data_IF_011441071765
#
_entry.id   IF_011441071765
#
_cell.length_a   1.000
_cell.length_b   1.000
_cell.length_c   1.000
_cell.angle_alpha   90.00
_cell.angle_beta   90.00
_cell.angle_gamma   90.00
#
_symmetry.space_group_name_H-M   'P 1'
#
loop_
_entity.id
_entity.type
_entity.pdbx_description
1 polymer ?
#
# COMPACT_ATOMS: atom_id res chain seq x y z
N UNK A 1 -9.10 -2.66 23.72
CA UNK A 1 -8.04 -2.09 22.99
C UNK A 1 -7.78 -1.37 22.90
N UNK A 2 -5.95 -1.10 23.51
CA UNK A 2 -5.11 0.29 23.79
C UNK A 2 -5.32 0.77 22.42
N UNK A 3 -5.09 2.27 22.82
CA UNK A 3 -5.30 3.20 21.78
C UNK A 3 -4.13 3.14 20.36
N UNK A 4 -2.77 2.59 20.38
CA UNK A 4 -1.83 1.84 19.42
C UNK A 4 -2.62 0.51 18.82
N UNK A 5 -3.06 0.12 18.99
CA UNK A 5 -3.87 -0.75 18.76
C UNK A 5 -4.97 -0.46 17.61
N UNK A 6 -5.97 0.61 18.16
CA UNK A 6 -6.54 1.13 17.02
C UNK A 6 -5.94 2.15 16.23
N UNK A 7 -5.23 2.57 16.50
CA UNK A 7 -4.28 3.32 15.51
C UNK A 7 -3.59 1.89 14.50
N UNK A 8 -2.93 1.55 15.11
CA UNK A 8 -2.46 0.38 13.65
C UNK A 8 -3.81 -0.22 12.82
N UNK A 9 -4.92 -0.83 13.66
CA UNK A 9 -6.13 -0.68 12.48
C UNK A 9 -6.49 0.33 11.65
N UNK A 10 -6.41 1.70 11.65
CA UNK A 10 -7.01 2.98 11.27
C UNK A 10 -5.75 2.84 10.32
N UNK A 11 -4.43 3.07 10.18
CA UNK A 11 -3.28 2.73 9.40
C UNK A 11 -3.75 1.67 8.44
N UNK A 12 -3.68 0.54 8.76
CA UNK A 12 -3.90 -0.61 7.68
C UNK A 12 -5.44 -0.24 7.23
N UNK A 13 -6.36 0.43 7.82
CA UNK A 13 -7.32 0.56 6.87
C UNK A 13 -7.41 1.77 6.06
N UNK A 14 -7.13 2.50 6.33
CA UNK A 14 -6.38 3.85 5.28
C UNK A 14 -5.35 3.51 4.30
N UNK A 15 -4.45 2.63 4.45
CA UNK A 15 -3.85 1.97 3.25
C UNK A 15 -4.37 1.19 2.62
N UNK A 16 -5.31 0.29 3.03
CA UNK A 16 -5.75 -0.54 1.82
C UNK A 16 -6.78 0.18 1.49
N UNK A 17 -7.48 0.81 2.22
CA UNK A 17 -8.35 2.01 1.29
C UNK A 17 -7.77 3.04 0.33
N UNK A 18 -6.50 3.47 0.54
CA UNK A 18 -6.31 4.49 -0.28
C UNK A 18 -5.90 4.00 -1.70
N UNK A 19 -5.27 2.42 -1.72
CA UNK A 19 -4.97 1.70 -2.91
C UNK A 19 -6.17 1.18 -3.74
N UNK A 20 -7.32 1.15 -2.60
CA UNK A 20 -8.82 0.89 -3.45
C UNK A 20 -9.03 2.21 -3.99
N UNK A 21 -9.25 2.88 -3.78
CA UNK A 21 -9.95 4.37 -3.75
C UNK A 21 -9.03 4.96 -5.55
N UNK A 22 -7.63 4.98 -5.23
CA UNK A 22 -6.73 5.07 -6.16
C UNK A 22 -6.80 4.15 -7.08
N UNK A 23 -6.43 2.81 -7.33
CA UNK A 23 -6.27 1.65 -8.44
C UNK A 23 -7.55 1.19 -8.83
N UNK A 24 -8.57 1.52 -8.20
CA UNK A 24 -10.41 1.22 -9.04
C UNK A 24 -10.87 2.35 -9.01
N UNK A 25 -11.09 3.11 -8.32
CA UNK A 25 -11.80 4.19 -8.77
C UNK A 25 -11.00 5.35 -9.57
N UNK A 26 -10.52 6.25 -9.35
CA UNK A 26 -9.72 7.56 -9.40
C UNK A 26 -8.92 7.50 -10.68
N UNK A 27 -8.20 6.47 -10.78
CA UNK A 27 -7.15 6.03 -12.18
C UNK A 27 -8.18 5.72 -13.29
N UNK A 28 -9.09 4.72 -13.04
CA UNK A 28 -9.85 4.59 -14.51
C UNK A 28 -10.98 5.77 -14.70
N UNK A 29 -11.44 6.73 -13.35
CA UNK A 29 -11.73 7.82 -13.84
C UNK A 29 -11.17 9.00 -14.36
N UNK A 30 -9.98 8.57 -13.98
CA UNK A 30 -9.17 9.67 -14.86
C UNK A 30 -8.90 9.42 -16.52
N UNK A 31 -9.15 8.36 -16.86
CA UNK A 31 -8.66 7.72 -18.24
C UNK A 31 -10.02 7.96 -18.82
N UNK A 32 -11.03 7.86 -18.24
CA UNK A 32 -12.41 8.16 -19.28
C UNK A 32 -13.29 9.35 -18.79
N UNK A 33 -12.69 10.49 -18.71
CA UNK A 33 -12.70 11.41 -18.06
C UNK A 33 -11.82 12.69 -18.89
N UNK A 34 -10.46 11.86 -18.55
CA UNK A 34 -9.12 13.34 -19.42
C UNK A 34 -9.69 13.44 -20.22
N UNK A 35 -9.13 14.63 -21.04
CA UNK A 35 -8.62 15.43 -23.05
C UNK A 35 -7.90 14.28 -23.86
N UNK A 36 -7.13 13.47 -22.60
CA UNK A 36 -6.29 12.80 -23.31
C UNK A 36 -5.71 11.75 -22.86
N UNK A 37 -5.20 10.59 -23.00
CA UNK A 37 -4.53 9.33 -22.68
C UNK A 37 -3.32 9.35 -22.02
N UNK A 38 -2.64 10.68 -22.74
CA UNK A 38 -1.29 11.04 -22.00
C UNK A 38 -1.49 12.10 -20.86
N UNK A 39 -2.81 12.97 -20.47
CA UNK A 39 -3.00 13.51 -19.39
C UNK A 39 -3.02 12.57 -18.34
N UNK A 40 -4.09 11.49 -18.55
CA UNK A 40 -4.38 10.70 -17.69
C UNK A 40 -3.51 9.84 -17.35
N UNK A 41 -2.31 9.63 -17.97
CA UNK A 41 -1.21 8.70 -17.07
C UNK A 41 -0.07 9.47 -16.22
N UNK A 42 -0.29 10.88 -17.24
CA UNK A 42 0.79 12.05 -15.89
C UNK A 42 0.04 12.14 -14.86
N UNK A 43 -0.89 12.15 -14.44
CA UNK A 43 -2.00 12.67 -13.18
C UNK A 43 -1.73 10.99 -12.49
N UNK A 44 -1.95 10.00 -13.30
CA UNK A 44 -2.15 8.67 -12.90
C UNK A 44 -0.25 8.14 -11.99
N UNK A 45 0.28 8.97 -12.50
CA UNK A 45 1.74 8.66 -12.14
C UNK A 45 2.14 9.47 -10.92
N UNK A 46 1.12 10.37 -10.66
CA UNK A 46 0.85 11.81 -9.61
C UNK A 46 0.50 10.83 -8.43
N UNK A 47 -1.02 10.20 -8.65
CA UNK A 47 -1.61 9.37 -7.68
C UNK A 47 -0.97 8.26 -7.16
N UNK A 48 -0.27 7.29 -7.57
CA UNK A 48 0.65 6.41 -7.57
C UNK A 48 1.75 6.71 -6.63
N UNK A 49 2.29 7.65 -7.28
CA UNK A 49 3.31 8.40 -5.99
C UNK A 49 3.26 8.85 -4.95
N UNK A 50 2.07 10.17 -4.60
CA UNK A 50 1.15 9.90 -3.35
C UNK A 50 0.80 8.56 -2.42
N UNK A 51 0.02 7.86 -3.33
CA UNK A 51 -0.20 6.28 -2.39
C UNK A 51 1.24 5.59 -2.36
N UNK A 52 2.45 5.56 -2.33
CA UNK A 52 3.48 5.13 -2.37
C UNK A 52 3.99 5.94 -0.87
N UNK A 53 3.90 6.86 -0.94
CA UNK A 53 4.10 7.85 -0.02
C UNK A 53 2.95 7.81 1.30
N UNK A 54 1.74 7.30 1.23
CA UNK A 54 0.44 7.05 2.28
C UNK A 54 1.14 6.16 2.56
N UNK A 55 1.35 4.95 2.10
CA UNK A 55 1.42 3.61 2.03
C UNK A 55 3.37 3.22 2.96
N UNK A 56 4.21 4.21 2.38
CA UNK A 56 5.33 3.98 3.24
C UNK A 56 4.94 4.73 4.85
N UNK A 57 4.05 6.01 4.86
CA UNK A 57 3.33 6.32 5.79
C UNK A 57 2.73 5.50 7.19
N UNK A 58 2.15 4.63 6.78
CA UNK A 58 1.10 3.48 7.21
C UNK A 58 2.30 2.59 7.64
N UNK A 59 2.66 2.04 7.05
CA UNK A 59 4.13 0.89 7.16
C UNK A 59 4.92 1.51 8.11
N UNK A 60 4.89 2.70 8.42
CA UNK A 60 5.94 3.25 9.75
C UNK A 60 5.31 3.18 11.18
N UNK A 61 3.57 3.55 11.07
CA UNK A 61 2.82 3.70 11.92
C UNK A 61 2.66 1.99 12.36
N UNK A 62 2.51 0.97 11.33
CA UNK A 62 2.15 -0.38 11.65
C UNK A 62 3.61 -0.84 12.61
N UNK A 63 4.86 -0.80 11.89
CA UNK A 63 5.90 -1.35 12.35
C UNK A 63 6.52 -0.41 13.85
N UNK A 64 6.19 0.58 14.29
CA UNK A 64 6.09 1.67 15.51
C UNK A 64 5.31 0.70 16.34
N UNK A 65 3.55 0.50 16.09
CA UNK A 65 3.21 -0.60 16.86
C UNK A 65 3.85 -1.94 17.20
N UNK A 66 4.50 -2.45 16.19
CA UNK A 66 4.54 -3.69 16.70
C UNK A 66 6.08 -3.85 17.25
N UNK A 67 6.66 -2.73 17.42
CA UNK A 67 8.15 -2.99 18.46
C UNK A 67 7.93 -2.28 20.04
N UNK A 68 6.19 -2.56 20.33
CA UNK A 68 6.68 -1.94 21.89
C UNK A 68 5.68 -3.15 22.75
N UNK A 69 6.57 -4.34 23.20
CA UNK A 69 6.09 -4.94 23.75
C UNK A 69 7.43 -5.50 24.83
N UNK A 70 7.21 -5.55 26.09
CA UNK A 70 7.84 -5.81 27.55
C UNK A 70 8.22 -7.31 27.35
N UNK A 71 9.28 -7.77 25.90
CA UNK A 71 10.24 -8.89 26.64
C UNK A 71 9.33 -10.25 26.36
N UNK A 72 7.92 -9.80 26.35
CA UNK A 72 6.51 -10.98 26.00
C UNK A 72 5.50 -10.61 24.87
N UNK A 73 5.75 -11.12 23.74
CA UNK A 73 5.02 -10.81 22.70
C UNK A 73 3.20 -11.44 23.30
N UNK A 74 2.49 -10.19 23.93
CA UNK A 74 1.02 -9.96 23.82
C UNK A 74 0.31 -10.31 22.56
N UNK A 75 -0.26 -10.57 22.00
CA UNK A 75 -1.08 -10.18 20.80
C UNK A 75 -0.31 -10.73 19.74
N UNK A 76 -0.39 -11.70 18.70
CA UNK A 76 -0.30 -11.97 17.64
C UNK A 76 0.45 -11.28 16.57
N UNK A 77 0.96 -10.07 16.23
CA UNK A 77 2.30 -9.65 15.72
C UNK A 77 3.58 -11.15 15.02
N UNK A 78 3.58 -11.70 16.18
CA UNK A 78 3.78 -13.02 15.65
C UNK A 78 3.59 -13.85 14.69
N UNK A 79 2.36 -13.64 14.35
CA UNK A 79 1.71 -14.29 13.27
C UNK A 79 1.87 -13.79 11.76
N UNK A 80 3.03 -12.99 11.65
CA UNK A 80 3.95 -12.81 10.27
C UNK A 80 3.43 -11.24 9.73
N UNK A 81 2.79 -10.55 10.21
CA UNK A 81 1.86 -9.28 10.16
C UNK A 81 3.13 -8.52 9.39
N UNK A 82 4.03 -8.29 10.07
CA UNK A 82 5.33 -7.65 9.72
C UNK A 82 6.01 -7.74 8.87
N UNK A 83 5.85 -9.11 8.11
CA UNK A 83 6.70 -9.83 6.64
C UNK A 83 5.85 -8.87 5.66
N UNK A 84 4.56 -8.98 5.83
CA UNK A 84 3.51 -8.46 5.23
C UNK A 84 3.77 -6.68 4.61
N UNK A 85 3.95 -6.31 5.93
CA UNK A 85 4.13 -4.75 5.95
C UNK A 85 5.08 -4.59 5.23
N UNK A 86 6.04 -5.05 5.54
CA UNK A 86 7.46 -4.99 4.86
C UNK A 86 8.00 -4.80 3.37
N UNK A 87 7.39 -6.21 2.78
CA UNK A 87 6.94 -6.60 1.44
C UNK A 87 5.93 -5.71 0.27
N UNK A 88 4.73 -4.89 1.16
CA UNK A 88 4.07 -4.11 0.77
C UNK A 88 4.90 -2.36 0.92
N UNK A 89 5.57 -2.44 1.81
CA UNK A 89 6.61 -0.88 1.73
C UNK A 89 7.52 -1.82 0.59
N UNK A 90 8.39 -2.10 0.57
CA UNK A 90 9.24 -2.57 -0.84
C UNK A 90 8.34 -2.47 -1.80
N UNK A 91 7.15 -3.21 -2.13
CA UNK A 91 6.14 -2.50 -2.78
C UNK A 91 6.22 -1.14 -3.66
N UNK A 92 5.75 -0.68 -2.46
CA UNK A 92 5.92 0.75 -2.38
C UNK A 92 6.69 1.58 -3.20
N UNK A 93 8.26 0.71 -2.60
CA UNK A 93 9.39 1.93 -3.21
C UNK A 93 9.84 1.46 -4.52
N UNK A 94 9.68 0.40 -4.70
CA UNK A 94 9.96 -0.45 -6.17
C UNK A 94 8.79 0.68 -6.94
N UNK A 95 7.63 1.08 -7.00
CA UNK A 95 6.50 1.55 -7.80
C UNK A 95 7.19 2.67 -8.14
N UNK A 96 7.85 3.47 -6.90
CA UNK A 96 8.16 4.82 -6.97
C UNK A 96 9.33 5.31 -7.55
N UNK A 97 10.40 4.36 -6.73
CA UNK A 97 11.84 4.80 -7.69
C UNK A 97 11.91 4.17 -8.37
N UNK A 98 11.82 2.62 -9.16
CA UNK A 98 11.88 1.92 -10.43
C UNK A 98 10.84 1.87 -11.16
N UNK A 99 9.70 1.51 -10.80
CA UNK A 99 9.03 1.57 -11.86
C UNK A 99 8.37 2.62 -12.80
N UNK A 100 7.71 3.36 -11.94
CA UNK A 100 7.33 4.93 -12.13
C UNK A 100 8.03 5.59 -13.51
N UNK A 101 9.66 6.16 -12.99
CA UNK A 101 10.63 6.56 -14.28
C UNK A 101 10.43 5.98 -15.35
N UNK A 102 10.61 4.33 -15.54
CA UNK A 102 10.60 3.84 -16.90
C UNK A 102 8.96 4.31 -17.73
N UNK A 103 8.22 3.72 -16.81
CA UNK A 103 6.64 4.00 -17.36
C UNK A 103 6.61 5.20 -17.98
N UNK A 104 6.86 6.23 -17.23
CA UNK A 104 6.95 7.85 -17.46
C UNK A 104 7.87 8.01 -18.84
N UNK A 105 9.13 7.52 -18.93
CA UNK A 105 9.88 7.20 -19.88
C UNK A 105 9.69 6.20 -21.40
N UNK A 106 8.26 6.03 -21.27
CA UNK A 106 7.74 4.95 -22.10
C UNK A 106 8.68 3.77 -22.74
N UNK A 107 9.66 3.43 -21.47
CA UNK A 107 10.71 2.40 -22.27
C UNK A 107 10.24 0.96 -21.69
N UNK A 108 9.86 -0.06 -22.45
CA UNK A 108 9.52 -1.30 -22.50
C UNK A 108 8.09 -1.33 -22.06
N UNK A 109 7.25 0.32 -22.22
CA UNK A 109 6.02 0.29 -21.80
C UNK A 109 5.43 -0.91 -21.25
N UNK A 110 5.21 -1.90 -21.71
CA UNK A 110 4.78 -3.28 -21.64
C UNK A 110 4.88 -4.32 -20.64
N UNK A 111 6.48 -4.21 -20.72
CA UNK A 111 6.88 -4.87 -19.35
C UNK A 111 6.94 -3.90 -17.73
N UNK A 112 7.31 -2.59 -18.18
CA UNK A 112 6.74 -1.84 -16.59
C UNK A 112 5.51 -1.81 -16.32
N UNK A 113 4.71 -1.61 -16.82
CA UNK A 113 3.90 -1.39 -16.61
C UNK A 113 2.95 -2.62 -16.34
N UNK A 114 3.34 -3.96 -16.50
CA UNK A 114 3.15 -5.19 -16.13
C UNK A 114 3.32 -5.75 -14.86
N UNK A 115 4.74 -4.67 -14.78
CA UNK A 115 5.47 -4.93 -13.84
C UNK A 115 5.04 -4.04 -12.65
N UNK A 116 4.38 -3.00 -12.98
CA UNK A 116 3.80 -1.69 -11.94
C UNK A 116 2.38 -2.48 -11.81
N UNK A 117 1.19 -3.00 -12.17
CA UNK A 117 0.24 -3.35 -11.82
C UNK A 117 0.51 -4.87 -10.74
N UNK A 118 1.99 -5.70 -11.31
CA UNK A 118 1.89 -6.66 -10.17
C UNK A 118 2.08 -5.87 -8.88
N UNK A 119 3.25 -5.08 -9.10
CA UNK A 119 3.83 -4.79 -7.58
C UNK A 119 2.16 -3.91 -6.78
N UNK A 120 1.65 -3.35 -7.33
CA UNK A 120 0.66 -2.78 -6.67
C UNK A 120 -0.49 -4.03 -6.19
N UNK A 121 -0.69 -4.97 -6.93
CA UNK A 121 -1.50 -6.26 -6.45
C UNK A 121 -0.99 -6.66 -5.67
N UNK A 122 0.14 -6.62 -5.30
CA UNK A 122 1.34 -7.22 -3.84
C UNK A 122 0.61 -6.59 -2.95
N UNK A 123 0.87 -5.20 -3.17
CA UNK A 123 0.81 -4.16 -2.24
C UNK A 123 -0.50 -4.26 -1.80
N UNK A 124 -1.60 -4.21 -2.51
CA UNK A 124 -2.60 -4.37 -2.08
C UNK A 124 -3.07 -5.69 -1.07
N UNK A 125 -2.62 -7.02 -1.67
CA UNK A 125 -2.87 -8.07 -1.22
C UNK A 125 -2.06 -7.49 0.26
N UNK A 126 -1.07 -7.54 0.59
CA UNK A 126 -0.18 -7.31 1.71
C UNK A 126 -1.27 -6.70 2.78
N UNK A 127 -1.70 -5.28 2.25
CA UNK A 127 -2.66 -4.09 3.04
C UNK A 127 -3.67 -4.67 3.39
N UNK A 128 -4.72 -5.54 2.56
CA UNK A 128 -5.38 -6.50 3.06
C UNK A 128 -5.72 -7.14 4.26
N UNK A 129 -4.30 -8.46 3.87
CA UNK A 129 -3.84 -9.40 5.02
C UNK A 129 -3.82 -8.48 6.11
N UNK A 130 -2.96 -7.82 6.40
CA UNK A 130 -2.53 -6.96 7.75
C UNK A 130 -3.54 -6.05 8.12
N UNK A 131 -4.49 -5.63 7.23
CA UNK A 131 -6.11 -5.32 8.30
C UNK A 131 -6.80 -6.23 8.26
N UNK A 132 -6.81 -7.18 7.92
CA UNK A 132 -7.45 -8.52 8.31
C UNK A 132 -6.78 -9.50 9.11
N UNK A 133 -5.41 -9.41 9.62
CA UNK A 133 -5.13 -9.92 10.99
C UNK A 133 -5.59 -8.72 12.22
N UNK A 134 -5.04 -7.35 11.74
CA UNK A 134 -5.51 -6.79 13.04
C UNK A 134 -6.64 -6.11 13.57
N UNK A 135 -7.75 -6.58 12.93
CA UNK A 135 -9.32 -6.42 12.78
C UNK A 135 -10.13 -7.90 13.28
N UNK A 136 -9.04 -9.31 13.60
CA UNK A 136 -9.47 -10.42 14.00
C UNK A 136 -10.12 -9.94 16.22
N UNK A 137 -11.20 -10.32 15.78
CA UNK A 137 -12.05 -9.98 17.00
C UNK A 137 -10.97 -11.05 18.30
N UNK A 138 -10.02 -10.15 19.30
CA UNK A 138 -9.69 -11.37 20.23
C UNK A 138 -10.52 -12.78 20.84
N UNK A 139 -10.08 -13.66 20.66
CA UNK A 139 -10.77 -14.42 21.67
C UNK A 139 -10.75 -14.11 23.12
N UNK A 140 -11.73 -13.94 23.70
CA UNK A 140 -11.98 -13.74 24.96
C UNK A 140 -11.78 -14.76 25.82
#
# INVERSE_FOLDING_TARGET
>A
MDWKQRLAVLAAALWWGSLCAIGFLAVPLLFANASSPAVAGSLAGKLFSAESWVGLGCGLVLLMGARQRDGTATMDWASGAVVYVLLGMLAALLQEFAIAPHILARQDLRFWHTAGTAAFAVQWLCALVVLWKLSRPGSS
#
